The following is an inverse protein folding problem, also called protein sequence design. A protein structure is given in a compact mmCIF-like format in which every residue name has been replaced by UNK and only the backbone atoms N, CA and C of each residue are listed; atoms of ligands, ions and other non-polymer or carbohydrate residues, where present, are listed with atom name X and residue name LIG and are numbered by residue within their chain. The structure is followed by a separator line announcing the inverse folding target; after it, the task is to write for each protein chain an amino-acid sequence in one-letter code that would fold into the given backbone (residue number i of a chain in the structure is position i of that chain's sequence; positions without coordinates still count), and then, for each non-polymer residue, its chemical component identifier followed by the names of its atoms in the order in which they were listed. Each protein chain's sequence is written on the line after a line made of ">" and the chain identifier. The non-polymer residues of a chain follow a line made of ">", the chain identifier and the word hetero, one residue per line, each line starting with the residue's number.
data_IF_839255743730
#
_entry.id   IF_839255743730
#
_cell.length_a   1.000
_cell.length_b   1.000
_cell.length_c   1.000
_cell.angle_alpha   90.00
_cell.angle_beta   90.00
_cell.angle_gamma   90.00
#
_symmetry.space_group_name_H-M   'P 1'
#
loop_
_entity.id
_entity.type
_entity.pdbx_description
1 polymer ?
#
# COMPACT_ATOMS: atom_id res chain seq x y z
N UNK A 1 -7.97 3.22 13.10
CA UNK A 1 -6.86 3.65 13.72
C UNK A 1 -5.95 2.53 13.46
N UNK A 2 -5.35 2.49 11.83
CA UNK A 2 -4.58 1.56 11.30
C UNK A 2 -2.66 1.60 11.74
N UNK A 3 -2.45 0.47 12.15
CA UNK A 3 -1.32 0.18 12.64
C UNK A 3 -0.20 0.40 11.77
N UNK A 4 0.98 1.15 12.42
CA UNK A 4 2.10 1.18 11.31
C UNK A 4 2.38 1.80 10.04
N UNK A 5 1.12 2.97 10.03
CA UNK A 5 2.58 3.55 8.47
C UNK A 5 3.47 4.47 9.20
N UNK A 6 4.78 3.86 9.38
CA UNK A 6 5.84 4.72 9.80
C UNK A 6 6.22 5.89 8.84
N UNK A 7 6.30 7.18 9.11
CA UNK A 7 6.76 7.85 8.38
C UNK A 7 8.63 8.04 8.07
N UNK A 8 8.19 8.42 6.90
CA UNK A 8 10.19 8.56 6.16
C UNK A 8 10.82 8.55 7.13
N UNK A 9 10.56 10.02 8.40
CA UNK A 9 11.86 10.19 9.34
C UNK A 9 11.46 9.21 10.28
N UNK A 10 11.01 8.33 10.41
CA UNK A 10 10.99 7.25 11.42
C UNK A 10 11.70 6.33 10.85
N UNK A 11 11.77 5.89 9.48
CA UNK A 11 12.33 5.21 8.68
C UNK A 11 13.99 5.52 8.99
N UNK A 12 14.22 6.62 9.07
CA UNK A 12 15.47 7.17 9.45
C UNK A 12 16.14 7.05 10.55
N UNK A 13 15.36 6.73 11.98
CA UNK A 13 15.71 6.61 13.40
C UNK A 13 16.05 5.90 13.06
N UNK A 14 15.87 4.65 12.86
CA UNK A 14 15.94 3.00 13.56
C UNK A 14 17.24 2.59 13.63
N UNK A 15 18.25 2.18 14.93
CA UNK A 15 19.43 2.18 15.05
C UNK A 15 19.86 1.17 14.42
N UNK A 16 20.66 1.04 13.49
CA UNK A 16 21.97 0.20 12.95
C UNK A 16 20.88 -0.96 12.04
N UNK A 17 20.63 -0.59 10.76
CA UNK A 17 21.60 -2.31 9.74
C UNK A 17 22.22 -1.02 8.98
N UNK A 18 23.20 -2.02 8.43
CA UNK A 18 23.73 -1.66 7.15
C UNK A 18 22.95 -2.06 6.02
N UNK A 19 21.81 -0.88 5.72
CA UNK A 19 20.78 -1.88 4.67
C UNK A 19 21.06 -1.74 3.60
N UNK A 20 21.41 -2.56 2.85
CA UNK A 20 22.10 -2.77 1.40
C UNK A 20 20.37 -3.05 0.61
N UNK A 21 19.02 -2.19 1.31
CA UNK A 21 18.02 -3.26 0.49
C UNK A 21 17.26 -1.99 0.26
N UNK A 22 16.40 -2.62 -0.75
CA UNK A 22 15.09 -1.70 -0.99
C UNK A 22 14.25 -2.10 -0.24
N UNK A 23 13.01 -1.28 0.47
CA UNK A 23 11.77 -1.22 1.36
C UNK A 23 10.79 -0.50 0.22
N UNK A 24 9.70 -1.60 0.91
CA UNK A 24 8.73 -0.95 -0.61
C UNK A 24 7.24 -1.29 0.92
N UNK A 25 6.79 -0.12 0.32
CA UNK A 25 5.49 -0.46 1.22
C UNK A 25 4.57 0.27 0.38
N UNK A 26 2.77 0.10 0.59
CA UNK A 26 1.95 0.91 0.08
C UNK A 26 1.27 1.67 1.17
N UNK A 27 1.05 2.77 1.15
CA UNK A 27 0.59 4.04 1.70
C UNK A 27 -0.37 4.96 1.36
N UNK A 28 -1.40 5.12 1.93
CA UNK A 28 -2.43 6.38 1.06
C UNK A 28 -2.08 6.97 2.26
N UNK A 29 -1.96 8.85 0.67
CA UNK A 29 -1.93 9.51 1.16
C UNK A 29 -3.21 10.25 0.98
N UNK A 30 -3.21 11.86 1.44
CA UNK A 30 -4.32 12.59 1.50
C UNK A 30 -3.66 13.70 0.25
N UNK A 31 -4.34 13.93 -0.92
CA UNK A 31 -3.85 15.02 -1.97
C UNK A 31 -4.67 16.02 -1.11
N UNK A 32 -3.91 17.21 -2.14
CA UNK A 32 -4.03 18.58 -1.43
C UNK A 32 -5.60 19.18 -1.63
N UNK A 33 -5.89 18.63 -3.23
CA UNK A 33 -7.72 18.85 -3.28
C UNK A 33 -8.49 18.07 -2.26
N UNK A 34 -8.24 17.09 -1.33
CA UNK A 34 -9.22 16.51 -0.24
C UNK A 34 -9.66 15.05 -0.78
N UNK A 35 -8.92 14.58 -2.06
CA UNK A 35 -8.67 13.35 -2.37
C UNK A 35 -7.78 12.20 -1.71
N UNK A 36 -8.37 10.97 -1.75
CA UNK A 36 -7.65 9.90 -0.77
C UNK A 36 -6.44 8.92 -2.17
N UNK A 37 -5.17 9.01 -2.26
CA UNK A 37 -4.81 8.14 -3.04
C UNK A 37 -3.60 7.38 -2.54
N UNK A 38 -4.37 6.37 -3.29
CA UNK A 38 -2.91 5.00 -2.75
C UNK A 38 -1.54 4.98 -3.09
N UNK A 39 -0.42 5.25 -2.93
CA UNK A 39 0.84 5.47 -3.46
C UNK A 39 2.15 4.02 -2.92
N UNK A 40 2.31 3.42 -4.15
CA UNK A 40 3.09 2.27 -3.62
C UNK A 40 4.31 2.85 -3.84
N UNK A 41 5.31 2.81 -2.73
CA UNK A 41 6.89 3.68 -2.29
C UNK A 41 8.18 2.64 -2.56
N UNK A 42 8.83 2.62 -3.03
CA UNK A 42 9.98 1.97 -3.02
C UNK A 42 11.24 3.05 -3.23
N UNK A 43 12.01 2.89 -1.33
CA UNK A 43 12.97 3.35 -1.19
C UNK A 43 13.54 3.01 -0.86
N UNK A 44 14.65 3.70 -1.22
CA UNK A 44 16.89 2.97 -1.37
C UNK A 44 17.41 4.42 -0.90
N UNK A 45 18.00 3.44 0.41
CA UNK A 45 18.82 4.81 0.87
C UNK A 45 20.38 4.39 -0.41
N UNK A 46 20.75 5.70 -0.55
CA UNK A 46 22.02 6.29 -1.58
C UNK A 46 23.46 6.07 -0.34
N UNK A 47 23.94 5.43 -0.96
CA UNK A 47 25.02 4.80 -0.08
C UNK A 47 26.31 5.39 0.56
N UNK A 48 26.28 7.01 -0.54
CA UNK A 48 27.21 7.66 -0.01
C UNK A 48 26.96 8.81 0.33
N UNK A 49 25.20 9.34 0.48
CA UNK A 49 25.02 10.55 1.30
C UNK A 49 23.35 9.72 2.09
N UNK A 50 23.69 10.89 3.38
CA UNK A 50 22.29 10.71 4.54
C UNK A 50 20.82 11.10 3.48
N UNK A 51 21.26 10.95 2.29
CA UNK A 51 19.87 10.94 1.55
C UNK A 51 19.00 9.45 1.07
N UNK A 52 17.68 9.73 0.72
CA UNK A 52 16.92 8.71 0.37
C UNK A 52 16.37 9.11 -1.08
N UNK A 53 16.23 8.04 -1.92
CA UNK A 53 15.59 8.36 -3.40
C UNK A 53 14.21 7.34 -2.56
N UNK A 54 12.98 7.90 -2.77
CA UNK A 54 11.66 7.62 -2.81
C UNK A 54 10.80 8.07 -4.26
N UNK A 55 10.67 6.38 -4.67
CA UNK A 55 9.98 6.42 -6.11
C UNK A 55 8.49 6.20 -5.58
N UNK A 56 7.21 6.82 -5.69
CA UNK A 56 6.34 6.81 -5.76
C UNK A 56 5.43 6.00 -6.82
N UNK A 57 4.67 5.45 -7.04
CA UNK A 57 3.61 5.20 -8.33
C UNK A 57 2.10 5.43 -7.75
N UNK A 58 1.25 5.49 -7.86
CA UNK A 58 -0.20 6.01 -7.51
C UNK A 58 -0.61 4.69 -8.22
N UNK A 59 -1.07 3.76 -7.18
CA UNK A 59 -2.02 2.35 -7.53
C UNK A 59 -3.30 2.61 -7.27
N UNK A 60 -4.38 3.73 -7.01
CA UNK A 60 -5.14 4.54 -6.38
C UNK A 60 -6.95 3.17 -7.16
N UNK A 61 -6.35 3.57 -8.36
CA UNK A 61 -7.73 2.51 -9.47
C UNK A 61 -7.30 1.17 -9.42
N UNK A 62 -6.00 0.81 -9.41
CA UNK A 62 -5.77 -0.74 -9.06
C UNK A 62 -6.28 -0.95 -7.51
N UNK A 63 -6.04 -0.78 -6.40
CA UNK A 63 -6.33 -0.64 -5.69
C UNK A 63 -8.08 -1.07 -5.48
N UNK A 64 -8.68 -0.10 -6.15
CA UNK A 64 -10.14 -0.18 -6.53
C UNK A 64 -10.67 -0.70 -7.15
N UNK A 65 -10.34 -1.59 -8.25
CA UNK A 65 -10.54 -2.87 -9.05
C UNK A 65 -9.89 -3.37 -7.92
N UNK A 66 -9.65 -4.08 -7.80
CA UNK A 66 -9.14 -5.18 -6.88
C UNK A 66 -9.80 -5.37 -5.79
N UNK A 67 -10.86 -4.43 -4.96
CA UNK A 67 -11.64 -4.56 -4.03
C UNK A 67 -12.63 -4.82 -4.75
N UNK A 68 -13.16 -4.25 -6.12
CA UNK A 68 -14.45 -4.23 -6.61
C UNK A 68 -14.13 -6.05 -7.30
N UNK A 69 -13.56 -6.49 -7.47
CA UNK A 69 -13.33 -8.02 -8.22
C UNK A 69 -13.53 -8.94 -7.03
N UNK A 70 -12.89 -8.60 -5.43
CA UNK A 70 -13.12 -9.44 -4.23
C UNK A 70 -14.18 -9.22 -3.68
N UNK A 71 -15.23 -8.27 -4.22
CA UNK A 71 -16.50 -8.28 -3.74
C UNK A 71 -17.24 -8.91 -4.50
N UNK A 72 -17.01 -8.52 -6.19
CA UNK A 72 -17.33 -9.32 -6.76
C UNK A 72 -17.53 -10.89 -7.07
N UNK A 73 -16.24 -11.69 -6.69
CA UNK A 73 -15.99 -12.55 -6.20
C UNK A 73 -16.65 -13.48 -4.98
N UNK A 74 -16.57 -12.41 -4.29
CA UNK A 74 -17.73 -12.99 -2.67
C UNK A 74 -18.84 -13.13 -2.78
N UNK A 75 -19.46 -12.04 -3.51
CA UNK A 75 -21.20 -11.84 -3.74
C UNK A 75 -21.72 -11.74 -5.18
N UNK A 76 -22.51 -13.10 -5.19
CA UNK A 76 -23.29 -13.84 -6.29
C UNK A 76 -24.55 -12.70 -6.97
N UNK A 77 -24.10 -12.11 -8.41
CA UNK A 77 -24.86 -10.44 -8.53
C UNK A 77 -26.04 -11.28 -9.03
N UNK A 78 -26.39 -12.48 -9.03
CA UNK A 78 -27.83 -13.45 -9.69
C UNK A 78 -29.01 -13.16 -8.57
N UNK A 79 -28.54 -12.99 -7.29
CA UNK A 79 -29.67 -13.90 -6.26
C UNK A 79 -29.50 -13.32 -4.96
N UNK A 80 -29.11 -12.72 -4.45
CA UNK A 80 -28.61 -11.62 -3.24
C UNK A 80 -28.44 -12.54 -1.97
N UNK A 81 -27.33 -13.92 -2.24
CA UNK A 81 -27.35 -14.67 -1.68
C UNK A 81 -25.31 -14.53 -1.50
N UNK A 82 -24.99 -15.01 -0.72
CA UNK A 82 -23.22 -15.50 -0.78
C UNK A 82 -23.08 -16.41 -1.71
N UNK A 83 -22.11 -15.94 -2.42
CA UNK A 83 -21.67 -16.93 -3.56
C UNK A 83 -21.02 -17.99 -2.98
N UNK A 84 -20.83 -19.40 -3.60
CA UNK A 84 -20.61 -20.72 -3.68
C UNK A 84 -19.14 -20.78 -3.02
N UNK A 85 -18.43 -20.10 -2.96
CA UNK A 85 -17.20 -20.17 -3.21
C UNK A 85 -16.60 -19.78 -1.36
N UNK A 86 -17.78 -18.99 -0.89
CA UNK A 86 -17.46 -18.88 0.74
C UNK A 86 -17.81 -19.87 1.58
N UNK A 87 -18.04 -21.19 1.24
CA UNK A 87 -17.71 -22.29 1.49
C UNK A 87 -16.51 -23.60 1.30
N UNK A 88 -15.87 -23.02 0.82
CA UNK A 88 -14.66 -23.78 0.14
C UNK A 88 -13.10 -23.73 1.24
N UNK A 89 -13.12 -22.78 2.10
CA UNK A 89 -11.68 -22.77 2.84
C UNK A 89 -12.03 -23.55 4.10
#
# INVERSE_FOLDING_TARGET
>A
FDDKVLFPRQVLLQPNQQVHGVWRREVEYRHANGHRVWVRENIRPLSESEQLLIVGEDITETKLLSEKLEYQARYDLLTGTYNRNHFEL
#
